data_IF_436593917255
#
_entry.id   IF_436593917255
#
_cell.length_a   1.000
_cell.length_b   1.000
_cell.length_c   1.000
_cell.angle_alpha   90.00
_cell.angle_beta   90.00
_cell.angle_gamma   90.00
#
_symmetry.space_group_name_H-M   'P 1'
#
loop_
_entity.id
_entity.type
_entity.pdbx_description
1 polymer ?
#
# COMPACT_ATOMS: atom_id res chain seq x y z
N UNK A 1 -12.92 7.07 -2.13
CA UNK A 1 -12.77 5.40 -1.63
C UNK A 1 -11.56 5.08 -2.43
N UNK A 2 -10.66 4.51 -1.58
CA UNK A 2 -9.02 4.27 -1.83
C UNK A 2 -8.99 3.12 -2.37
N UNK A 3 -8.87 2.62 -3.69
CA UNK A 3 -8.60 1.66 -4.38
C UNK A 3 -7.11 1.18 -4.93
N UNK A 4 -6.18 2.21 -4.23
CA UNK A 4 -4.61 1.66 -4.55
C UNK A 4 -3.95 1.56 -3.46
N UNK A 5 -3.75 0.82 -2.74
CA UNK A 5 -2.62 0.21 -1.65
C UNK A 5 -2.48 -1.09 -1.69
N UNK A 6 -2.35 -1.70 -2.73
CA UNK A 6 -2.01 -3.10 -2.40
C UNK A 6 -0.50 -3.63 -3.01
N UNK A 7 0.37 -3.04 -2.92
CA UNK A 7 1.87 -3.21 -3.19
C UNK A 7 2.13 -3.63 -1.66
N UNK A 8 2.04 -4.70 -1.04
CA UNK A 8 2.60 -4.84 0.25
C UNK A 8 3.95 -5.02 0.26
N UNK A 9 4.67 -3.74 -0.22
CA UNK A 9 6.06 -2.99 0.44
C UNK A 9 5.68 -3.00 1.67
N UNK A 10 6.46 -4.08 2.75
CA UNK A 10 6.57 -3.17 4.11
C UNK A 10 7.61 -2.17 4.19
N UNK A 11 6.76 -1.32 3.39
CA UNK A 11 7.40 0.02 3.83
C UNK A 11 6.86 0.21 5.64
N UNK A 12 7.86 0.54 6.21
CA UNK A 12 7.67 1.34 7.49
C UNK A 12 5.99 1.61 7.43
N UNK A 13 5.16 1.02 7.79
CA UNK A 13 3.67 1.35 7.73
C UNK A 13 3.76 2.53 9.21
N UNK A 14 4.53 3.72 8.73
CA UNK A 14 4.15 4.65 9.75
C UNK A 14 2.77 4.83 10.00
N UNK A 15 2.29 4.00 10.60
CA UNK A 15 0.68 4.11 11.26
C UNK A 15 0.53 5.65 11.21
N UNK A 16 -0.34 5.94 9.94
CA UNK A 16 -0.66 7.69 9.50
C UNK A 16 -1.58 7.51 11.18
N UNK A 17 -1.12 7.98 12.44
CA UNK A 17 -1.80 8.47 12.82
C UNK A 17 -2.75 9.70 12.51
N UNK A 18 -3.77 8.94 12.62
CA UNK A 18 -5.23 9.84 12.08
C UNK A 18 -4.55 11.33 12.95
N UNK A 19 -5.19 12.44 11.74
CA UNK A 19 -5.00 13.67 12.32
C UNK A 19 -6.12 14.26 12.91
N UNK A 20 -6.07 13.42 14.52
CA UNK A 20 -6.20 14.56 15.87
C UNK A 20 -5.49 15.81 15.61
N UNK A 21 -5.92 17.09 15.76
CA UNK A 21 -5.47 17.51 16.77
C UNK A 21 -5.42 19.09 15.37
N UNK A 22 -5.84 19.31 14.82
CA UNK A 22 -6.26 20.49 14.11
C UNK A 22 -7.42 21.19 14.44
N UNK A 23 -8.01 22.29 14.96
CA UNK A 23 -9.79 22.61 15.58
C UNK A 23 -10.61 21.91 13.94
N UNK A 24 -11.20 21.67 14.37
CA UNK A 24 -12.61 21.34 13.29
C UNK A 24 -12.66 22.97 12.43
N UNK A 25 -12.46 22.63 11.29
CA UNK A 25 -12.43 23.90 10.23
C UNK A 25 -10.60 24.45 9.66
N UNK A 26 -9.67 24.07 10.58
CA UNK A 26 -8.55 24.37 9.71
C UNK A 26 -7.88 23.72 8.57
N UNK A 27 -7.94 24.82 7.56
CA UNK A 27 -7.56 24.56 6.21
C UNK A 27 -6.19 23.60 5.83
N UNK A 28 -5.44 24.65 6.52
CA UNK A 28 -3.84 24.10 6.87
C UNK A 28 -3.17 23.40 8.25
N UNK A 29 -2.72 22.61 8.06
CA UNK A 29 -2.36 21.69 9.23
C UNK A 29 -0.96 21.56 9.01
N UNK A 30 0.15 22.03 9.65
CA UNK A 30 1.61 21.69 9.21
C UNK A 30 2.12 21.06 10.81
N UNK A 31 2.91 20.12 10.40
CA UNK A 31 3.41 19.44 11.74
C UNK A 31 5.18 18.94 11.64
N UNK A 32 5.54 18.38 13.07
CA UNK A 32 6.06 17.87 12.89
C UNK A 32 6.76 17.08 13.99
N UNK A 33 7.73 15.68 13.09
CA UNK A 33 6.80 14.50 13.95
C UNK A 33 8.51 13.95 14.56
N UNK A 34 8.76 13.77 15.74
CA UNK A 34 10.35 12.92 16.12
C UNK A 34 9.81 11.44 16.41
N UNK A 35 10.22 10.60 16.03
CA UNK A 35 10.45 8.77 16.08
C UNK A 35 11.81 8.49 16.02
N UNK A 36 11.60 7.50 17.00
CA UNK A 36 12.99 6.47 17.29
C UNK A 36 12.01 5.04 17.56
N UNK A 37 12.80 4.53 16.85
CA UNK A 37 12.42 2.81 16.57
C UNK A 37 14.22 2.10 16.90
N UNK A 38 13.44 0.75 16.73
CA UNK A 38 14.53 -0.49 16.91
C UNK A 38 13.93 -1.18 16.18
N UNK A 39 14.39 -2.21 15.21
CA UNK A 39 14.19 -3.54 14.95
C UNK A 39 15.10 -4.42 15.05
N UNK A 40 14.66 -5.78 15.39
CA UNK A 40 15.94 -6.50 15.67
C UNK A 40 16.20 -7.59 14.11
N UNK A 41 15.82 -7.46 13.50
CA UNK A 41 16.97 -7.76 11.86
C UNK A 41 15.89 -6.96 11.21
N UNK A 42 16.86 -5.74 10.82
CA UNK A 42 16.72 -4.88 10.33
C UNK A 42 16.92 -5.51 8.62
N UNK A 43 17.41 -6.11 8.25
CA UNK A 43 18.05 -6.76 6.60
C UNK A 43 17.00 -8.03 6.59
N UNK A 44 16.16 -8.54 7.27
CA UNK A 44 15.41 -9.12 7.22
C UNK A 44 15.82 -10.79 6.53
N UNK A 45 17.10 -10.67 6.68
CA UNK A 45 17.59 -12.39 6.83
C UNK A 45 17.39 -13.45 7.22
N UNK A 46 18.02 -14.63 7.06
CA UNK A 46 17.61 -15.76 7.60
C UNK A 46 18.86 -15.72 9.01
N UNK A 47 18.86 -16.33 10.26
CA UNK A 47 19.44 -16.76 11.16
C UNK A 47 20.91 -17.56 10.37
N UNK A 48 20.87 -18.57 9.09
CA UNK A 48 21.73 -18.71 8.54
C UNK A 48 22.84 -17.76 7.79
N UNK A 49 22.29 -16.61 7.50
CA UNK A 49 22.94 -15.52 6.71
C UNK A 49 23.32 -14.88 7.41
N UNK A 50 24.59 -15.15 8.34
CA UNK A 50 25.14 -14.28 8.88
C UNK A 50 26.82 -13.77 8.49
N UNK A 51 26.08 -13.01 7.42
CA UNK A 51 27.27 -12.25 7.02
C UNK A 51 27.95 -11.22 8.02
N UNK A 52 29.59 -11.68 7.70
CA UNK A 52 30.49 -11.01 8.89
C UNK A 52 30.46 -9.29 8.47
N UNK A 53 30.47 -8.91 10.18
CA UNK A 53 30.06 -7.74 9.88
C UNK A 53 29.06 -6.98 9.78
N UNK A 54 28.25 -7.50 9.52
CA UNK A 54 26.48 -6.81 9.43
C UNK A 54 26.03 -7.16 10.24
N UNK A 55 25.13 -5.54 11.09
CA UNK A 55 24.45 -5.72 11.76
C UNK A 55 23.14 -6.01 11.88
N UNK A 56 22.33 -6.91 12.25
CA UNK A 56 20.95 -7.02 11.89
C UNK A 56 20.35 -6.46 12.59
N UNK A 57 20.71 -6.23 13.77
CA UNK A 57 19.45 -4.86 14.92
C UNK A 57 20.00 -4.06 14.89
N UNK A 58 19.34 -2.85 14.57
CA UNK A 58 19.58 -0.96 14.50
C UNK A 58 18.23 -0.30 15.78
N UNK A 59 19.24 0.59 15.54
CA UNK A 59 17.92 1.85 16.06
C UNK A 59 18.10 2.85 15.42
N UNK A 60 16.86 3.51 15.01
CA UNK A 60 17.01 5.03 14.26
C UNK A 60 16.41 5.93 14.26
N UNK A 61 16.58 6.84 13.95
CA UNK A 61 15.21 7.83 14.36
C UNK A 61 14.86 8.78 12.89
N UNK A 62 13.56 8.90 13.12
CA UNK A 62 13.10 9.95 11.66
C UNK A 62 12.53 10.91 12.02
N UNK A 63 13.06 12.03 11.72
CA UNK A 63 12.21 13.87 11.82
C UNK A 63 11.68 13.78 10.28
N UNK A 64 10.49 14.14 10.51
CA UNK A 64 9.46 14.54 10.14
C UNK A 64 9.05 15.71 10.09
N UNK A 65 8.86 16.69 8.35
CA UNK A 65 7.69 17.96 8.73
C UNK A 65 7.27 17.91 8.00
N UNK A 66 5.98 18.67 7.84
CA UNK A 66 5.02 18.21 6.76
C UNK A 66 3.54 19.21 7.10
N UNK A 67 2.84 19.11 5.81
CA UNK A 67 1.73 20.25 6.14
C UNK A 67 0.73 19.08 5.51
N UNK A 68 -0.65 19.09 5.91
CA UNK A 68 -1.85 18.19 5.69
C UNK A 68 -2.30 20.09 5.44
N UNK A 69 -3.57 19.58 4.28
CA UNK A 69 -4.74 20.43 4.04
C UNK A 69 -5.98 19.92 3.81
N UNK A 70 -6.97 20.33 4.16
CA UNK A 70 -8.09 19.75 3.65
C UNK A 70 -9.06 20.99 3.56
N UNK A 71 -9.22 21.36 2.21
CA UNK A 71 -10.10 22.56 1.72
C UNK A 71 -11.39 22.08 1.20
N UNK A 72 -12.63 22.56 1.41
CA UNK A 72 -13.96 22.36 0.87
C UNK A 72 -14.57 23.89 0.72
N UNK A 73 -14.51 23.98 -0.50
CA UNK A 73 -14.85 25.04 -1.22
C UNK A 73 -16.03 24.82 -1.98
N UNK A 74 -17.39 25.04 -1.42
CA UNK A 74 -18.29 24.55 -1.67
C UNK A 74 -18.87 22.91 -2.15
N UNK A 75 -19.46 22.29 -3.28
CA UNK A 75 -18.98 20.89 -3.42
C UNK A 75 -17.71 20.62 -3.53
N UNK A 76 -16.73 21.08 -4.07
CA UNK A 76 -15.22 20.49 -4.23
C UNK A 76 -14.73 20.04 -2.92
N UNK A 77 -14.08 19.56 -2.94
CA UNK A 77 -12.82 19.10 -2.14
C UNK A 77 -11.32 18.96 -2.21
N UNK A 78 -10.58 19.55 -1.67
CA UNK A 78 -9.15 19.26 -1.74
C UNK A 78 -8.60 18.75 -0.49
N UNK A 79 -8.00 17.34 -0.81
CA UNK A 79 -7.25 16.89 0.41
C UNK A 79 -5.83 16.92 -0.26
N UNK A 80 -4.74 17.69 0.25
CA UNK A 80 -3.36 17.61 0.38
C UNK A 80 -2.59 17.05 1.71
N UNK A 81 -1.20 16.33 1.00
CA UNK A 81 -0.34 16.58 2.50
C UNK A 81 0.95 16.86 2.19
N UNK A 82 1.97 17.12 2.55
CA UNK A 82 3.40 17.00 1.81
C UNK A 82 4.37 16.66 3.21
N UNK A 83 5.41 15.57 2.69
CA UNK A 83 6.01 15.58 4.58
C UNK A 83 7.74 15.47 4.05
N UNK A 84 8.63 15.74 4.45
CA UNK A 84 9.87 15.31 4.16
C UNK A 84 10.30 14.45 5.42
N UNK A 85 10.88 13.37 5.26
CA UNK A 85 11.48 12.75 6.19
C UNK A 85 12.86 12.52 6.27
N UNK A 86 13.74 12.39 7.60
CA UNK A 86 15.47 12.25 7.32
C UNK A 86 15.42 11.11 8.45
N UNK A 87 15.94 10.09 7.82
CA UNK A 87 16.01 8.72 8.95
C UNK A 87 17.81 8.38 8.33
N UNK A 88 18.02 8.40 10.00
CA UNK A 88 19.36 8.49 10.41
C UNK A 88 19.38 7.06 11.36
N UNK A 89 20.62 6.19 11.05
CA UNK A 89 20.99 4.43 11.61
C UNK A 89 21.68 4.74 12.53
N UNK A 90 21.41 4.37 13.96
CA UNK A 90 22.86 4.31 14.69
C UNK A 90 24.05 3.50 14.51
N UNK A 91 23.88 2.13 14.04
CA UNK A 91 24.52 1.22 13.61
C UNK A 91 25.27 1.03 12.04
N UNK A 92 24.07 1.01 11.12
CA UNK A 92 23.87 0.79 9.58
C UNK A 92 24.17 2.31 8.87
N UNK A 93 24.49 3.24 8.97
CA UNK A 93 24.54 4.19 8.73
C UNK A 93 24.80 4.78 7.42
N UNK A 94 25.23 3.62 6.62
CA UNK A 94 25.44 3.69 5.02
C UNK A 94 23.93 3.89 4.87
N UNK A 95 22.84 3.61 5.57
CA UNK A 95 21.61 3.18 4.71
C UNK A 95 20.65 4.77 5.22
N UNK A 96 21.57 5.44 5.85
CA UNK A 96 20.70 7.04 5.84
C UNK A 96 20.62 7.47 5.17
N UNK A 97 18.82 7.84 5.07
CA UNK A 97 18.84 8.84 3.62
C UNK A 97 17.60 9.77 4.43
N UNK A 98 17.16 10.38 2.94
CA UNK A 98 15.87 11.32 3.33
C UNK A 98 14.78 10.85 2.31
N UNK A 99 13.44 10.87 2.86
CA UNK A 99 12.64 10.34 2.41
C UNK A 99 11.52 11.55 2.22
N UNK A 100 10.77 11.49 0.67
CA UNK A 100 9.32 12.41 0.92
C UNK A 100 8.01 11.40 0.62
N UNK A 101 7.11 12.26 0.72
CA UNK A 101 5.56 11.68 1.13
C UNK A 101 4.65 12.91 0.17
N UNK A 102 3.99 12.77 -0.77
CA UNK A 102 3.20 13.93 -1.51
C UNK A 102 2.01 13.10 -1.79
N UNK A 103 0.73 13.64 -1.26
CA UNK A 103 -0.73 13.40 -1.95
C UNK A 103 -1.48 14.52 -2.27
N UNK A 104 -2.18 14.62 -3.36
CA UNK A 104 -2.85 15.37 -3.62
C UNK A 104 -4.37 14.83 -4.23
N UNK A 105 -5.64 14.79 -4.10
CA UNK A 105 -6.89 14.77 -4.56
C UNK A 105 -7.51 15.82 -4.30
N UNK A 106 -8.58 15.92 -5.21
CA UNK A 106 -9.33 16.53 -6.09
C UNK A 106 -10.43 16.32 -5.99
N UNK A 107 -11.68 15.59 -5.20
CA UNK A 107 -12.87 15.47 -5.30
C UNK A 107 -13.68 16.64 -5.75
N UNK A 108 -14.46 16.62 -7.33
CA UNK A 108 -15.46 17.62 -7.90
C UNK A 108 -16.84 17.10 -7.86
N UNK A 109 -17.66 18.07 -7.86
CA UNK A 109 -18.80 17.80 -8.11
C UNK A 109 -19.59 18.78 -9.11
N UNK A 110 -19.78 18.43 -10.21
CA UNK A 110 -20.17 20.00 -11.43
C UNK A 110 -21.54 19.61 -11.62
N UNK A 111 -22.72 20.65 -11.35
CA UNK A 111 -24.18 20.60 -11.45
C UNK A 111 -24.39 18.69 -10.07
N UNK A 112 -25.56 18.48 -10.28
CA UNK A 112 -26.21 17.23 -9.70
C UNK A 112 -25.71 15.85 -10.56
N UNK A 113 -25.30 15.68 -11.05
CA UNK A 113 -25.18 14.78 -12.40
C UNK A 113 -24.06 14.19 -12.38
N UNK A 114 -22.79 15.24 -12.40
CA UNK A 114 -21.63 14.55 -11.96
C UNK A 114 -20.85 14.85 -10.97
N UNK A 115 -19.76 14.15 -10.89
CA UNK A 115 -18.43 13.71 -10.06
C UNK A 115 -17.59 13.21 -10.70
N UNK A 116 -16.38 13.44 -9.62
CA UNK A 116 -15.78 13.00 -10.03
C UNK A 116 -14.11 13.10 -9.29
N UNK A 117 -12.78 12.33 -9.69
CA UNK A 117 -11.93 12.73 -9.32
C UNK A 117 -10.24 12.53 -9.60
N UNK A 118 -9.64 13.61 -9.25
CA UNK A 118 -8.20 14.10 -9.76
C UNK A 118 -7.27 13.62 -8.49
N UNK A 119 -6.34 12.90 -8.99
CA UNK A 119 -5.40 12.73 -7.75
C UNK A 119 -4.22 12.52 -8.16
N UNK A 120 -3.07 12.83 -7.35
CA UNK A 120 -1.61 12.24 -7.50
C UNK A 120 -1.03 11.73 -6.03
N UNK A 121 -0.08 10.40 -5.99
CA UNK A 121 0.45 10.64 -4.64
C UNK A 121 2.41 10.17 -5.45
N UNK A 122 3.14 10.69 -4.50
CA UNK A 122 4.51 10.33 -4.36
C UNK A 122 5.33 9.91 -3.11
N UNK A 123 5.74 8.43 -3.26
CA UNK A 123 6.67 8.26 -2.08
C UNK A 123 8.01 8.05 -2.71
N UNK A 124 8.78 8.34 -1.62
CA UNK A 124 10.26 8.16 -2.06
C UNK A 124 10.94 7.63 -0.37
N UNK A 125 10.83 6.22 -0.51
CA UNK A 125 11.30 5.77 0.85
C UNK A 125 12.49 4.33 0.21
N UNK A 126 13.31 4.20 1.22
CA UNK A 126 14.26 3.08 1.53
C UNK A 126 13.08 1.88 0.73
N UNK A 127 13.78 0.79 0.03
CA UNK A 127 13.30 -0.56 -0.51
C UNK A 127 13.34 -1.27 0.42
N UNK A 128 11.96 -1.80 0.52
CA UNK A 128 11.90 -2.67 1.57
C UNK A 128 12.65 -3.74 1.93
N UNK A 129 13.48 -4.44 3.19
CA UNK A 129 14.74 -5.72 2.89
C UNK A 129 13.66 -6.94 3.01
N UNK A 130 12.56 -6.89 3.24
CA UNK A 130 11.50 -7.76 2.93
C UNK A 130 11.47 -8.58 1.18
N UNK A 131 11.57 -7.72 0.37
CA UNK A 131 11.94 -7.85 -0.83
C UNK A 131 13.09 -8.01 -1.23
N UNK A 132 13.98 -7.53 -1.17
CA UNK A 132 15.25 -7.20 -1.63
C UNK A 132 16.00 -7.25 -0.56
N UNK A 133 16.61 -8.43 -0.02
CA UNK A 133 17.66 -8.68 0.85
C UNK A 133 19.20 -8.11 1.16
N UNK A 134 19.53 -7.64 0.11
CA UNK A 134 20.28 -6.66 0.45
C UNK A 134 20.62 -5.61 0.58
N UNK A 135 21.82 -4.92 1.70
CA UNK A 135 22.22 -4.06 2.51
C UNK A 135 23.18 -3.01 1.83
N UNK A 136 21.99 -2.12 1.27
CA UNK A 136 22.02 -1.49 0.30
C UNK A 136 21.05 -0.34 0.38
N UNK A 137 21.62 1.39 0.39
CA UNK A 137 20.80 1.74 0.14
C UNK A 137 20.14 2.33 -0.81
N UNK A 138 18.93 1.48 -1.34
CA UNK A 138 18.22 1.60 -2.43
C UNK A 138 16.66 2.66 -2.43
N UNK A 139 16.50 3.40 -2.65
CA UNK A 139 15.69 4.34 -2.29
C UNK A 139 14.62 4.26 -3.64
N UNK A 140 13.32 3.80 -3.89
CA UNK A 140 12.21 3.56 -4.14
C UNK A 140 11.62 4.53 -4.73
N UNK A 141 11.31 5.21 -5.45
CA UNK A 141 10.54 6.48 -5.62
C UNK A 141 8.86 5.93 -6.34
N UNK A 142 7.61 5.89 -5.84
CA UNK A 142 6.21 5.20 -6.67
C UNK A 142 5.61 6.46 -6.56
N UNK A 143 5.07 6.61 -7.91
CA UNK A 143 4.19 7.47 -8.06
C UNK A 143 3.02 7.42 -8.90
N UNK A 144 1.38 7.21 -8.63
CA UNK A 144 0.38 7.20 -8.54
C UNK A 144 -0.28 8.50 -9.31
N UNK A 145 -0.93 8.56 -10.00
CA UNK A 145 -1.81 10.01 -10.47
C UNK A 145 -2.64 9.23 -11.41
N UNK A 146 -3.89 9.62 -11.32
CA UNK A 146 -5.40 9.39 -11.45
C UNK A 146 -6.57 10.26 -11.94
N UNK A 147 -7.18 9.69 -12.84
CA UNK A 147 -8.26 10.80 -13.28
C UNK A 147 -10.13 10.03 -13.22
N UNK A 148 -10.93 10.23 -12.37
CA UNK A 148 -12.02 9.79 -12.89
C UNK A 148 -13.03 10.92 -13.20
N UNK A 149 -14.22 10.14 -13.81
CA UNK A 149 -15.56 11.31 -13.78
C UNK A 149 -16.35 10.38 -14.40
N UNK A 150 -17.71 10.65 -13.59
CA UNK A 150 -18.93 9.64 -13.31
C UNK A 150 -20.23 10.72 -13.48
N UNK A 151 -20.87 10.26 -14.73
CA UNK A 151 -22.25 10.57 -15.10
C UNK A 151 -23.57 10.64 -14.28
N UNK A 152 -24.06 10.49 -13.45
CA UNK A 152 -25.23 10.05 -12.71
C UNK A 152 -26.84 10.62 -13.98
N UNK A 153 -27.10 9.62 -14.92
CA UNK A 153 -28.03 9.64 -15.97
C UNK A 153 -29.56 9.42 -15.34
N UNK A 154 -29.49 8.69 -14.40
CA UNK A 154 -30.27 8.43 -13.89
C UNK A 154 -30.06 8.00 -11.84
N UNK A 155 -31.24 8.50 -11.39
CA UNK A 155 -31.17 8.49 -10.09
C UNK A 155 -30.39 7.34 -9.15
N UNK A 156 -30.45 6.62 -9.97
CA UNK A 156 -29.92 5.05 -9.21
C UNK A 156 -28.79 4.34 -10.35
N UNK A 157 -28.73 5.35 -11.44
CA UNK A 157 -27.53 4.18 -12.21
C UNK A 157 -26.44 5.76 -12.59
N UNK A 158 -25.34 5.10 -12.73
CA UNK A 158 -24.30 6.10 -13.27
C UNK A 158 -23.01 5.44 -14.02
N UNK A 159 -22.39 5.69 -15.14
CA UNK A 159 -21.14 5.20 -16.11
C UNK A 159 -20.15 6.23 -14.99
N UNK A 160 -18.84 5.54 -15.27
CA UNK A 160 -18.13 6.39 -15.04
C UNK A 160 -16.84 5.92 -15.77
N UNK A 161 -15.47 6.36 -16.15
CA UNK A 161 -14.57 6.67 -16.92
C UNK A 161 -13.44 7.11 -15.76
N UNK A 162 -12.48 6.26 -15.78
CA UNK A 162 -11.41 6.33 -15.67
C UNK A 162 -9.83 6.22 -15.84
N UNK A 163 -9.04 7.21 -15.54
CA UNK A 163 -7.70 6.69 -15.85
C UNK A 163 -6.93 6.90 -14.99
N UNK A 164 -5.28 5.54 -15.15
CA UNK A 164 -4.68 6.06 -14.36
C UNK A 164 -3.09 5.77 -14.47
N UNK A 165 -1.97 6.27 -13.67
CA UNK A 165 -1.14 5.86 -14.04
C UNK A 165 0.25 5.40 -12.86
N UNK A 166 1.08 4.48 -12.63
CA UNK A 166 1.32 4.21 -11.71
C UNK A 166 3.32 4.15 -12.17
N UNK A 167 4.27 4.35 -11.60
CA UNK A 167 5.44 4.57 -12.01
C UNK A 167 6.28 4.30 -10.50
N UNK A 168 7.58 2.99 -10.27
CA UNK A 168 7.98 2.75 -9.21
C UNK A 168 9.03 3.08 -10.23
N UNK A 169 10.67 3.59 -9.81
CA UNK A 169 12.05 3.64 -9.87
C UNK A 169 12.65 3.30 -9.03
N UNK A 170 13.59 2.83 -8.91
CA UNK A 170 14.79 2.65 -7.90
C UNK A 170 15.97 3.45 -8.11
N UNK A 171 16.97 3.82 -6.79
CA UNK A 171 17.85 4.61 -6.79
C UNK A 171 19.39 4.06 -7.56
N UNK A 172 19.12 2.64 -7.15
CA UNK A 172 20.47 1.68 -7.40
C UNK A 172 20.34 0.99 -8.87
N UNK A 173 21.87 1.14 -9.76
CA UNK A 173 21.39 0.39 -11.18
C UNK A 173 21.24 -1.01 -11.02
N UNK A 174 21.74 -1.56 -9.93
CA UNK A 174 21.48 -3.45 -9.41
C UNK A 174 19.25 -3.52 -9.47
N UNK A 175 18.88 -2.74 -8.61
CA UNK A 175 17.31 -2.87 -8.77
C UNK A 175 16.69 -2.14 -9.69
N UNK A 176 17.15 -1.05 -10.55
CA UNK A 176 16.75 -0.70 -12.07
C UNK A 176 15.99 -1.87 -12.77
N UNK A 177 15.96 -2.69 -13.33
CA UNK A 177 15.45 -3.59 -14.25
C UNK A 177 14.06 -4.37 -13.44
N UNK A 178 13.51 -3.99 -12.29
CA UNK A 178 12.64 -3.91 -11.56
C UNK A 178 11.46 -2.60 -11.46
N UNK A 179 12.57 -1.63 -12.21
CA UNK A 179 11.43 -0.24 -12.34
C UNK A 179 10.36 -0.43 -13.63
N UNK A 180 9.11 -0.52 -13.27
CA UNK A 180 7.82 -0.41 -13.40
C UNK A 180 7.27 0.92 -13.61
N UNK A 181 6.22 1.12 -15.25
CA UNK A 181 5.61 1.76 -15.79
C UNK A 181 3.95 1.08 -15.85
N UNK A 182 3.17 1.81 -14.92
CA UNK A 182 1.24 0.84 -15.40
C UNK A 182 0.73 1.77 -16.14
N UNK A 183 0.10 1.98 -17.13
CA UNK A 183 -1.00 2.92 -17.32
C UNK A 183 -2.65 2.07 -18.14
N UNK A 184 -3.95 2.76 -17.15
CA UNK A 184 -4.78 2.05 -17.10
C UNK A 184 -5.66 2.91 -17.67
N UNK A 185 -6.95 2.28 -18.19
CA UNK A 185 -8.20 2.94 -18.55
C UNK A 185 -9.59 1.91 -17.94
N UNK A 186 -10.47 2.54 -17.94
CA UNK A 186 -11.51 1.95 -17.17
C UNK A 186 -12.93 2.69 -17.39
N UNK A 187 -13.83 1.74 -17.81
CA UNK A 187 -15.32 2.14 -17.99
C UNK A 187 -15.78 1.31 -16.92
N UNK A 188 -16.99 1.98 -16.24
CA UNK A 188 -17.92 1.22 -14.83
C UNK A 188 -19.39 1.99 -15.57
N UNK A 189 -19.83 0.41 -15.04
CA UNK A 189 -21.49 0.59 -14.85
C UNK A 189 -22.18 0.77 -13.61
N UNK A 190 -22.58 1.66 -12.52
CA UNK A 190 -23.13 1.40 -11.57
C UNK A 190 -24.48 1.65 -11.02
N UNK A 191 -24.84 1.52 -9.93
CA UNK A 191 -26.36 0.84 -9.88
C UNK A 191 -26.47 1.47 -8.59
N UNK A 192 -26.58 2.23 -7.65
CA UNK A 192 -27.08 2.44 -6.66
C UNK A 192 -28.54 2.47 -5.76
N UNK A 193 -28.54 1.37 -5.05
CA UNK A 193 -29.84 1.31 -4.32
C UNK A 193 -30.70 2.35 -3.37
N UNK A 194 -32.02 1.93 -3.32
CA UNK A 194 -32.72 3.22 -2.17
C UNK A 194 -32.08 3.25 -0.94
N UNK A 195 -31.05 1.98 -0.38
CA UNK A 195 -30.32 2.56 0.74
C UNK A 195 -29.05 2.70 0.94
N UNK A 196 -28.65 3.34 -0.33
CA UNK A 196 -27.18 3.65 -0.52
C UNK A 196 -25.76 2.49 -0.42
N UNK A 197 -26.83 1.59 -0.96
CA UNK A 197 -25.40 0.63 -1.43
C UNK A 197 -25.36 0.50 -2.64
N UNK A 198 -24.17 0.39 -3.45
CA UNK A 198 -24.03 0.18 -4.52
C UNK A 198 -23.13 -1.25 -4.77
N UNK A 199 -23.44 -1.10 -6.04
CA UNK A 199 -23.03 -2.44 -7.24
C UNK A 199 -22.35 -2.02 -8.50
N UNK A 200 -21.41 -2.58 -8.82
CA UNK A 200 -20.62 -1.80 -10.60
C UNK A 200 -19.91 -2.78 -10.97
N UNK A 201 -20.23 -3.03 -12.07
CA UNK A 201 -19.42 -3.70 -13.38
C UNK A 201 -18.60 -2.06 -13.89
N UNK A 202 -17.26 -3.49 -14.08
CA UNK A 202 -16.09 -2.10 -14.70
C UNK A 202 -15.16 -3.15 -15.29
N UNK A 203 -15.22 -2.58 -16.74
CA UNK A 203 -14.01 -3.30 -17.22
C UNK A 203 -12.83 -2.22 -17.11
N UNK A 204 -11.38 -3.07 -16.68
CA UNK A 204 -10.03 -1.80 -17.04
C UNK A 204 -9.01 -3.09 -17.76
N UNK A 205 -8.35 -1.94 -18.89
CA UNK A 205 -7.14 -2.54 -19.20
C UNK A 205 -5.83 -1.88 -19.06
N UNK A 206 -5.12 -2.15 -18.49
CA UNK A 206 -3.70 -2.06 -17.87
C UNK A 206 -2.72 -2.65 -19.35
N UNK A 207 -1.83 -1.23 -19.50
CA UNK A 207 -0.73 -1.84 -20.16
C UNK A 207 0.94 -1.15 -19.31
N UNK A 208 1.21 -2.50 -19.04
CA UNK A 208 2.69 -2.22 -18.22
C UNK A 208 3.56 -2.45 -19.05
N UNK A 209 4.81 -1.82 -18.40
CA UNK A 209 6.10 -1.97 -18.88
C UNK A 209 7.39 -1.83 -18.10
N UNK A 210 8.81 -2.24 -18.10
CA UNK A 210 9.41 -2.62 -17.67
C UNK A 210 11.11 -1.88 -18.09
N UNK A 211 10.72 -0.68 -18.22
CA UNK A 211 11.74 0.75 -19.21
C UNK A 211 13.53 -0.03 -19.14
N UNK A 212 13.64 -0.77 -18.21
CA UNK A 212 15.05 -0.28 -17.40
C UNK A 212 15.89 -2.22 -17.60
N UNK A 213 14.76 -2.96 -18.10
CA UNK A 213 14.96 -4.49 -18.55
C UNK A 213 15.59 -4.57 -19.72
N UNK A 214 16.50 -5.01 -19.96
CA UNK A 214 17.11 -5.45 -21.54
C UNK A 214 16.66 -6.70 -21.91
N UNK A 215 16.80 -6.40 -23.29
CA UNK A 215 15.96 -6.81 -23.97
C UNK A 215 16.47 -8.28 -24.00
N UNK A 216 16.00 -9.50 -24.01
CA UNK A 216 16.18 -10.86 -24.23
C UNK A 216 15.23 -12.09 -24.40
N UNK A 217 15.48 -13.11 -25.12
CA UNK A 217 14.46 -13.78 -25.31
C UNK A 217 13.79 -14.36 -24.12
N UNK A 218 14.12 -14.17 -22.90
CA UNK A 218 14.19 -15.14 -21.54
C UNK A 218 13.45 -13.93 -20.57
N UNK A 219 13.16 -12.82 -20.81
CA UNK A 219 12.63 -11.49 -20.23
C UNK A 219 11.57 -10.47 -20.72
N UNK A 220 10.28 -10.77 -20.25
CA UNK A 220 9.58 -9.99 -20.75
C UNK A 220 9.75 -7.96 -20.09
N UNK A 221 9.50 -7.67 -21.38
CA UNK A 221 9.43 -6.16 -21.18
C UNK A 221 8.56 -5.51 -20.97
N UNK A 222 7.05 -6.08 -21.06
CA UNK A 222 6.13 -5.33 -21.52
C UNK A 222 5.26 -6.34 -20.99
N UNK A 223 3.56 -6.01 -21.05
CA UNK A 223 2.04 -6.99 -20.45
C UNK A 223 1.25 -5.84 -20.25
N UNK A 224 0.36 -6.69 -20.91
CA UNK A 224 -1.28 -6.55 -21.21
C UNK A 224 -1.92 -7.31 -20.03
N UNK A 225 -3.04 -6.11 -19.60
CA UNK A 225 -3.69 -6.84 -18.66
C UNK A 225 -5.48 -6.16 -18.79
N UNK A 226 -6.14 -6.98 -18.78
CA UNK A 226 -7.77 -7.06 -18.71
C UNK A 226 -8.44 -7.75 -17.35
N UNK A 227 -9.07 -7.06 -17.09
CA UNK A 227 -9.84 -6.68 -15.83
C UNK A 227 -11.48 -6.57 -15.89
N UNK A 228 -12.20 -7.97 -15.85
CA UNK A 228 -13.60 -7.92 -15.42
C UNK A 228 -14.12 -7.73 -13.77
N UNK A 229 -14.22 -6.57 -13.32
CA UNK A 229 -14.62 -6.33 -12.72
C UNK A 229 -15.89 -6.12 -11.44
N UNK A 230 -16.80 -6.85 -11.00
CA UNK A 230 -17.56 -6.71 -10.44
C UNK A 230 -17.22 -6.07 -8.82
N UNK A 231 -17.75 -4.98 -8.19
CA UNK A 231 -17.24 -3.80 -7.13
C UNK A 231 -18.63 -3.84 -6.28
N UNK A 232 -18.70 -3.92 -4.99
CA UNK A 232 -19.49 -3.70 -4.04
C UNK A 232 -18.89 -2.72 -3.18
N UNK A 233 -20.45 -1.89 -2.40
CA UNK A 233 -20.06 -1.31 -1.45
C UNK A 233 -21.68 -1.25 -1.00
N UNK A 234 -21.45 -1.88 0.17
CA UNK A 234 -22.89 -2.32 1.21
C UNK A 234 -22.76 -1.72 2.26
N UNK A 235 -24.04 -1.02 2.47
CA UNK A 235 -24.01 0.33 3.72
C UNK A 235 -25.30 -0.70 3.99
N UNK A 236 -25.44 -1.58 5.20
CA UNK A 236 -26.45 -2.27 5.24
C UNK A 236 -27.47 -2.05 6.80
N UNK A 237 -26.29 -1.11 7.33
CA UNK A 237 -26.62 -1.00 8.76
C UNK A 237 -25.61 0.42 9.22
N UNK A 238 -26.09 0.93 10.23
CA UNK A 238 -24.81 2.12 11.02
C UNK A 238 -24.11 1.35 11.42
N UNK A 239 -23.78 0.16 11.67
CA UNK A 239 -23.09 -1.08 12.21
C UNK A 239 -22.10 -1.65 11.48
N UNK A 240 -22.38 -1.83 10.11
CA UNK A 240 -21.64 -2.93 9.32
C UNK A 240 -21.47 -1.95 7.88
N UNK A 241 -19.93 -1.79 7.40
CA UNK A 241 -19.87 -1.30 6.11
C UNK A 241 -18.81 -2.39 5.69
N UNK A 242 -19.15 -2.95 4.33
CA UNK A 242 -18.67 -4.04 3.47
C UNK A 242 -18.50 -3.48 1.84
N UNK A 243 -16.83 -3.66 1.44
CA UNK A 243 -16.64 -3.48 0.57
C UNK A 243 -15.98 -5.21 -0.29
N UNK A 244 -16.69 -5.13 -1.64
CA UNK A 244 -16.14 -6.02 -2.42
C UNK A 244 -15.44 -5.57 -3.71
N UNK A 245 -14.43 -6.16 -4.31
CA UNK A 245 -14.17 -6.54 -5.48
C UNK A 245 -13.74 -7.55 -5.59
N UNK A 246 -14.34 -8.44 -6.72
CA UNK A 246 -14.33 -9.74 -7.70
C UNK A 246 -14.22 -9.54 -8.81
N UNK A 247 -13.21 -10.16 -9.64
CA UNK A 247 -12.74 -10.19 -11.17
C UNK A 247 -11.85 -11.07 -11.47
N UNK A 248 -12.31 -11.54 -12.48
CA UNK A 248 -11.52 -11.76 -13.54
C UNK A 248 -10.17 -11.27 -14.42
N UNK A 249 -8.65 -11.87 -14.06
CA UNK A 249 -7.62 -10.70 -14.92
C UNK A 249 -7.21 -12.06 -15.78
N UNK A 250 -6.84 -11.56 -16.99
CA UNK A 250 -6.30 -12.02 -17.73
C UNK A 250 -5.25 -11.26 -18.15
N UNK A 251 -3.64 -11.33 -17.81
CA UNK A 251 -2.13 -11.13 -18.43
C UNK A 251 -1.47 -11.30 -19.34
N UNK A 252 -1.40 -11.16 -20.30
CA UNK A 252 -0.60 -11.52 -21.64
C UNK A 252 0.66 -10.54 -21.33
N UNK A 253 1.74 -11.36 -21.33
CA UNK A 253 3.29 -11.04 -21.73
C UNK A 253 3.70 -10.94 -23.08
N UNK A 254 4.29 -10.20 -23.59
CA UNK A 254 4.55 -9.49 -24.66
C UNK A 254 5.66 -10.81 -25.67
N UNK A 255 6.53 -11.42 -24.71
CA UNK A 255 7.52 -12.27 -25.35
C UNK A 255 7.62 -13.73 -25.19
N UNK A 256 6.91 -14.06 -23.97
CA UNK A 256 6.76 -15.11 -23.19
C UNK A 256 5.14 -15.13 -22.70
N UNK A 257 4.52 -15.98 -23.68
CA UNK A 257 3.37 -16.42 -23.06
C UNK A 257 3.02 -17.62 -22.40
N UNK A 258 3.84 -18.60 -22.45
CA UNK A 258 3.88 -19.31 -20.99
C UNK A 258 4.04 -18.66 -19.61
N UNK A 259 4.40 -17.58 -19.61
CA UNK A 259 3.71 -16.64 -18.42
C UNK A 259 2.64 -16.19 -18.08
N UNK A 260 1.80 -16.10 -19.06
CA UNK A 260 1.07 -15.67 -19.71
C UNK A 260 -0.25 -15.80 -18.14
N UNK A 261 -1.06 -15.21 -17.36
CA UNK A 261 -2.28 -15.21 -16.25
C UNK A 261 -3.37 -15.11 -17.00
N UNK A 262 -4.25 -15.98 -16.55
CA UNK A 262 -5.66 -15.79 -15.98
C UNK A 262 -6.24 -16.58 -14.85
N UNK A 263 -6.91 -15.53 -14.22
CA UNK A 263 -7.99 -16.16 -12.88
C UNK A 263 -8.27 -14.97 -12.00
N UNK A 264 -9.11 -15.50 -10.88
CA UNK A 264 -9.35 -14.80 -10.00
C UNK A 264 -8.99 -13.81 -9.26
N UNK A 265 -9.35 -12.84 -9.01
CA UNK A 265 -9.16 -11.78 -8.55
C UNK A 265 -9.59 -11.35 -7.41
N UNK A 266 -9.67 -10.53 -6.43
CA UNK A 266 -10.51 -10.32 -5.62
C UNK A 266 -10.06 -9.83 -4.39
N UNK A 267 -10.77 -9.08 -3.83
CA UNK A 267 -10.64 -8.27 -2.19
C UNK A 267 -11.75 -8.11 -1.66
N UNK A 268 -12.10 -8.55 -0.41
CA UNK A 268 -13.22 -8.21 0.68
C UNK A 268 -13.15 -7.63 1.49
N UNK A 269 -13.59 -6.58 2.16
CA UNK A 269 -13.31 -6.09 3.37
C UNK A 269 -14.90 -5.77 4.38
N UNK A 270 -14.53 -5.47 5.25
CA UNK A 270 -15.57 -5.31 6.51
C UNK A 270 -15.25 -4.33 7.34
N UNK A 271 -16.14 -3.47 7.82
CA UNK A 271 -15.62 -2.76 8.91
C UNK A 271 -16.89 -2.59 9.91
N UNK A 272 -16.81 -3.12 10.86
CA UNK A 272 -17.57 -3.78 11.94
C UNK A 272 -17.41 -2.93 13.46
N UNK A 273 -18.94 -1.77 13.88
CA UNK A 273 -18.81 -0.88 15.02
C UNK A 273 -19.76 -1.44 15.60
N UNK A 274 -18.89 -2.01 16.64
CA UNK A 274 -19.86 -3.02 18.14
C UNK A 274 -20.65 -1.79 18.79
N UNK A 275 -19.62 -0.27 18.88
CA UNK A 275 -20.32 0.71 19.62
C UNK A 275 -19.36 1.62 18.60
N UNK A 276 -20.07 3.19 19.25
CA UNK A 276 -19.25 4.16 19.21
C UNK A 276 -17.92 4.49 19.57
N UNK A 277 -16.87 3.26 20.68
CA UNK A 277 -16.03 3.38 20.65
C UNK A 277 -14.81 2.50 19.78
N UNK A 278 -15.53 1.61 19.39
CA UNK A 278 -14.91 0.27 18.54
C UNK A 278 -15.01 0.05 17.10
N UNK A 279 -14.49 -0.36 16.61
CA UNK A 279 -14.15 -0.45 15.45
C UNK A 279 -13.32 -1.50 15.14
N UNK A 280 -13.65 -2.83 14.31
CA UNK A 280 -13.02 -4.19 13.87
C UNK A 280 -13.10 -4.06 12.41
N UNK A 281 -11.96 -4.20 11.70
CA UNK A 281 -11.86 -4.16 10.60
C UNK A 281 -11.54 -5.73 10.00
N UNK A 282 -11.96 -6.04 8.80
CA UNK A 282 -11.15 -7.46 8.38
C UNK A 282 -11.54 -7.43 6.93
N UNK A 283 -10.59 -8.04 6.58
CA UNK A 283 -10.06 -8.30 4.47
C UNK A 283 -9.22 -9.95 4.38
N UNK A 284 -9.80 -10.34 3.49
CA UNK A 284 -9.56 -11.08 2.80
C UNK A 284 -8.84 -11.23 1.07
N UNK A 285 -8.11 -11.56 0.58
CA UNK A 285 -7.96 -10.78 -0.44
C UNK A 285 -7.08 -11.97 -1.49
N UNK A 286 -7.02 -12.30 -2.66
CA UNK A 286 -6.22 -12.89 -3.70
C UNK A 286 -6.18 -11.93 -4.85
N UNK A 287 -5.00 -11.32 -4.96
CA UNK A 287 -4.24 -10.24 -5.92
C UNK A 287 -3.52 -10.53 -6.70
N UNK A 288 -2.78 -10.23 -8.21
CA UNK A 288 -1.75 -10.18 -8.42
C UNK A 288 -1.34 -9.01 -8.90
N UNK A 289 -0.02 -9.28 -8.84
CA UNK A 289 0.80 -8.09 -8.28
C UNK A 289 2.18 -7.87 -9.50
N UNK A 290 2.78 -6.68 -9.50
CA UNK A 290 4.28 -6.82 -9.97
C UNK A 290 4.88 -7.32 -8.97
N UNK A 291 6.36 -7.67 -9.43
CA UNK A 291 7.36 -8.70 -8.43
C UNK A 291 8.64 -7.64 -8.48
N UNK A 292 9.21 -7.66 -7.48
CA UNK A 292 10.93 -6.76 -7.73
C UNK A 292 11.57 -8.28 -7.77
N UNK A 293 11.34 -9.59 -7.75
CA UNK A 293 12.29 -10.75 -7.87
C UNK A 293 12.22 -10.60 -9.68
N UNK A 294 13.62 -10.71 -10.06
CA UNK A 294 13.79 -10.74 -11.35
C UNK A 294 13.32 -12.43 -12.25
N UNK A 295 13.13 -13.63 -10.88
CA UNK A 295 13.09 -14.78 -11.58
C UNK A 295 11.46 -15.08 -12.16
N UNK A 296 10.88 -14.01 -11.82
CA UNK A 296 9.43 -14.00 -11.69
C UNK A 296 8.99 -12.90 -12.34
N UNK A 297 7.63 -13.40 -12.92
CA UNK A 297 6.20 -12.31 -13.66
C UNK A 297 5.99 -11.51 -12.99
N UNK A 298 5.37 -12.44 -12.12
CA UNK A 298 4.35 -11.77 -11.54
C UNK A 298 4.12 -12.47 -9.80
N UNK A 299 3.17 -11.70 -9.51
CA UNK A 299 3.36 -12.08 -7.70
C UNK A 299 2.12 -12.27 -7.31
N UNK A 300 1.47 -13.03 -7.05
CA UNK A 300 0.27 -13.44 -6.45
C UNK A 300 -0.28 -13.77 -4.99
N UNK A 301 -0.46 -12.42 -4.46
CA UNK A 301 -0.43 -12.48 -3.07
C UNK A 301 -2.16 -13.22 -2.59
N UNK A 302 -2.27 -13.96 -1.58
CA UNK A 302 -3.51 -14.30 -1.00
C UNK A 302 -3.42 -14.24 0.88
N UNK A 303 -3.88 -13.67 0.96
CA UNK A 303 -4.35 -12.91 2.55
C UNK A 303 -5.32 -12.56 3.60
N UNK A 304 -5.36 -12.68 4.79
CA UNK A 304 -6.64 -12.20 5.38
C UNK A 304 -5.73 -11.26 6.54
N UNK A 305 -6.39 -10.42 6.56
CA UNK A 305 -5.94 -9.42 8.10
C UNK A 305 -7.04 -9.11 8.96
N UNK A 306 -6.87 -9.28 9.93
CA UNK A 306 -8.01 -8.33 11.50
C UNK A 306 -7.41 -7.10 11.83
N UNK A 307 -7.94 -6.66 12.09
CA UNK A 307 -7.59 -5.26 13.09
C UNK A 307 -9.04 -4.67 13.79
N UNK A 308 -8.56 -3.79 14.51
CA UNK A 308 -9.66 -3.39 15.20
C UNK A 308 -8.93 -1.43 15.99
N UNK A 309 -9.51 -0.89 16.39
CA UNK A 309 -9.34 0.23 17.18
C UNK A 309 -10.22 0.31 18.19
N UNK A 310 -10.18 0.69 19.67
CA UNK A 310 -10.54 1.09 20.42
C UNK A 310 -10.11 2.24 21.16
N UNK A 311 -11.17 3.18 21.21
CA UNK A 311 -11.05 4.45 21.85
C UNK A 311 -11.33 4.00 23.21
N UNK A 312 -10.33 4.08 24.27
CA UNK A 312 -10.68 3.90 25.56
C UNK A 312 -10.89 5.26 25.97
N UNK A 313 -10.37 6.20 25.72
CA UNK A 313 -10.70 7.37 26.30
C UNK A 313 -10.98 8.56 24.92
N UNK A 314 -11.86 9.76 25.27
CA UNK A 314 -11.64 10.65 24.36
C UNK A 314 -10.01 11.16 23.84
N UNK A 315 -8.66 10.86 24.89
CA UNK A 315 -7.27 11.15 24.42
C UNK A 315 -6.74 9.69 24.54
N UNK A 316 -7.10 8.28 24.66
CA UNK A 316 -6.13 7.55 24.47
C UNK A 316 -7.12 6.32 23.53
N UNK A 317 -6.30 6.43 22.35
CA UNK A 317 -6.55 4.85 21.11
C UNK A 317 -5.78 3.68 21.04
N UNK A 318 -6.47 2.54 21.24
CA UNK A 318 -5.56 1.82 20.91
C UNK A 318 -5.86 0.79 19.96
N UNK A 319 -4.85 0.36 19.01
CA UNK A 319 -4.73 -0.23 17.54
C UNK A 319 -4.16 -2.17 17.88
N UNK A 320 -4.87 -2.54 16.98
CA UNK A 320 -4.03 -3.80 16.79
C UNK A 320 -4.25 -4.10 15.32
N UNK A 321 -3.35 -4.89 14.66
CA UNK A 321 -3.72 -5.71 13.33
C UNK A 321 -2.95 -7.05 13.32
N UNK A 322 -3.57 -8.15 12.60
CA UNK A 322 -2.66 -8.99 12.29
C UNK A 322 -2.79 -10.15 11.12
N UNK A 323 -2.20 -9.82 10.25
CA UNK A 323 -2.39 -10.06 8.35
C UNK A 323 -1.66 -11.72 8.53
N UNK A 324 -2.21 -12.37 7.69
CA UNK A 324 -1.37 -14.04 7.84
C UNK A 324 -1.40 -13.82 6.03
N UNK A 325 -0.44 -13.58 4.97
CA UNK A 325 -0.46 -13.64 4.07
C UNK A 325 0.30 -15.03 3.02
N UNK A 326 0.19 -15.66 2.51
CA UNK A 326 0.81 -16.25 0.79
C UNK A 326 1.26 -15.77 -0.17
N UNK A 327 2.02 -15.83 -0.37
CA UNK A 327 2.86 -14.82 -1.46
C UNK A 327 3.64 -16.14 -2.51
N UNK A 328 3.09 -16.03 -3.57
CA UNK A 328 3.67 -17.22 -4.82
C UNK A 328 3.91 -16.23 -5.96
N UNK A 329 4.94 -16.37 -6.03
CA UNK A 329 6.00 -15.81 -6.98
C UNK A 329 5.78 -16.98 -8.34
N UNK A 330 5.63 -16.12 -9.74
CA UNK A 330 4.91 -17.20 -10.77
C UNK A 330 5.37 -16.83 -11.94
N UNK A 331 5.06 -17.17 -13.35
CA UNK A 331 5.44 -17.08 -14.39
C UNK A 331 7.00 -17.64 -14.68
N UNK A 332 6.84 -19.10 -14.75
CA UNK A 332 7.89 -19.96 -15.35
C UNK A 332 9.65 -19.05 -15.12
N UNK A 333 10.20 -19.25 -14.21
CA UNK A 333 11.32 -19.17 -13.79
C UNK A 333 12.00 -20.42 -14.30
N UNK A 334 11.68 -21.56 -15.07
CA UNK A 334 12.51 -22.88 -15.35
C UNK A 334 13.15 -22.82 -16.38
N UNK A 335 12.66 -22.14 -17.34
CA UNK A 335 13.10 -21.62 -18.89
C UNK A 335 14.30 -20.89 -18.59
N UNK A 336 14.80 -20.14 -17.75
CA UNK A 336 15.69 -18.72 -17.57
C UNK A 336 16.93 -19.28 -16.40
N UNK A 337 16.33 -20.00 -15.52
CA UNK A 337 17.62 -20.54 -14.56
C UNK A 337 16.81 -22.17 -14.44
N UNK A 338 17.43 -23.06 -15.23
CA UNK A 338 17.06 -24.76 -15.02
C UNK A 338 17.74 -25.05 -13.45
N UNK A 339 16.62 -25.55 -12.66
CA UNK A 339 16.31 -26.19 -11.42
C UNK A 339 16.10 -24.74 -10.49
N UNK A 340 16.04 -23.48 -10.63
CA UNK A 340 15.75 -22.69 -9.43
C UNK A 340 13.94 -23.04 -9.22
N UNK A 341 13.88 -23.37 -7.51
CA UNK A 341 12.30 -23.88 -7.23
C UNK A 341 11.58 -22.20 -7.27
N UNK A 342 10.34 -22.65 -7.91
CA UNK A 342 9.21 -21.61 -7.43
C UNK A 342 9.70 -21.02 -5.75
N UNK A 343 9.76 -19.65 -5.88
CA UNK A 343 9.30 -19.32 -4.55
C UNK A 343 8.32 -19.27 -3.95
N UNK A 344 7.31 -19.53 -3.06
CA UNK A 344 6.85 -19.45 -2.22
C UNK A 344 6.72 -18.98 -0.78
N UNK A 345 6.24 -18.11 -0.04
CA UNK A 345 6.53 -17.87 1.04
C UNK A 345 5.26 -17.43 1.67
N UNK A 346 5.23 -17.83 3.37
CA UNK A 346 3.84 -17.68 4.18
C UNK A 346 4.34 -16.83 4.93
N UNK A 347 3.85 -15.71 5.52
CA UNK A 347 4.22 -14.56 6.11
C UNK A 347 2.77 -14.23 7.43
N UNK A 348 3.38 -14.33 8.37
CA UNK A 348 2.79 -13.38 9.50
C UNK A 348 3.07 -12.27 10.19
N UNK A 349 2.27 -11.78 10.25
CA UNK A 349 2.61 -9.95 11.14
C UNK A 349 1.59 -9.90 11.84
N UNK A 350 1.70 -9.09 12.50
CA UNK A 350 1.21 -8.58 14.53
C UNK A 350 1.87 -7.17 14.14
N UNK A 351 0.93 -6.59 15.12
CA UNK A 351 1.04 -5.07 15.28
C UNK A 351 0.13 -4.77 16.44
N UNK A 352 0.60 -3.93 17.51
CA UNK A 352 -0.42 -3.17 18.69
C UNK A 352 0.58 -1.95 19.27
N UNK A 353 -0.72 -0.72 19.08
CA UNK A 353 -0.12 0.82 19.54
C UNK A 353 -1.09 1.42 20.26
N UNK A 354 -0.77 2.42 20.95
CA UNK A 354 -1.38 3.25 21.13
C UNK A 354 -0.92 4.66 21.03
N UNK A 355 -1.80 5.49 21.34
CA UNK A 355 -1.91 6.45 20.74
C UNK A 355 -2.34 7.92 21.73
N UNK A 356 -1.83 8.55 22.48
CA UNK A 356 -2.09 9.18 23.58
C UNK A 356 -1.87 10.60 23.21
N UNK A 357 -2.98 11.49 23.31
CA UNK A 357 -3.40 13.15 22.95
C UNK A 357 -3.30 14.00 24.34
N UNK A 358 -2.46 14.23 24.84
CA UNK A 358 -2.08 14.74 26.21
C UNK A 358 -2.96 15.96 25.92
N UNK A 359 -2.75 17.12 24.85
CA UNK A 359 -3.66 18.22 24.39
C UNK A 359 -3.73 18.53 22.68
N UNK A 360 -4.33 19.25 22.54
CA UNK A 360 -5.01 18.99 20.70
C UNK A 360 -3.74 19.35 20.17
N UNK A 361 -2.87 19.48 20.21
CA UNK A 361 -1.22 20.21 19.63
C UNK A 361 -0.34 19.15 19.46
N UNK A 362 -0.40 18.02 20.05
CA UNK A 362 0.39 16.89 20.63
C UNK A 362 0.07 15.90 20.88
N UNK A 363 0.81 14.26 19.78
CA UNK A 363 0.07 13.14 20.07
C UNK A 363 1.64 12.48 20.65
N UNK A 364 1.31 11.74 21.01
CA UNK A 364 2.27 10.51 21.51
C UNK A 364 2.02 9.36 21.39
N UNK A 365 3.05 8.49 20.30
CA UNK A 365 2.30 7.20 19.54
C UNK A 365 3.38 6.17 20.50
N UNK A 366 3.30 5.04 20.67
CA UNK A 366 4.06 3.78 21.19
C UNK A 366 3.70 2.72 20.38
N UNK A 367 4.72 1.51 20.12
CA UNK A 367 4.03 0.30 19.24
C UNK A 367 4.81 -0.44 19.04
N UNK A 368 4.32 -1.79 19.18
CA UNK A 368 5.28 -2.98 18.82
C UNK A 368 5.08 -3.53 17.10
N UNK A 369 5.84 -4.17 16.66
CA UNK A 369 5.46 -5.36 15.11
C UNK A 369 6.16 -6.59 15.97
N UNK A 370 5.75 -7.46 15.44
CA UNK A 370 6.39 -8.68 15.00
C UNK A 370 5.80 -9.59 13.89
N UNK A 371 7.02 -10.34 13.12
CA UNK A 371 6.29 -10.91 12.03
C UNK A 371 7.62 -12.08 12.17
N UNK A 372 7.23 -12.96 11.05
CA UNK A 372 7.63 -13.88 10.65
C UNK A 372 7.28 -14.25 9.26
N UNK A 373 8.62 -14.91 8.59
CA UNK A 373 8.46 -15.63 7.11
C UNK A 373 8.85 -16.62 6.45
N UNK A 374 8.19 -18.39 6.49
CA UNK A 374 8.56 -19.10 6.24
C UNK A 374 8.34 -18.82 4.56
N UNK A 375 9.22 -19.43 3.41
CA UNK A 375 9.76 -19.50 2.35
C UNK A 375 10.06 -20.87 1.98
N UNK A 376 9.71 -21.30 0.66
CA UNK A 376 10.61 -22.46 -0.25
C UNK A 376 12.05 -22.12 -0.60
N UNK A 377 12.71 -21.09 -0.19
CA UNK A 377 14.00 -20.39 -0.96
C UNK A 377 14.60 -20.60 0.92
N UNK A 378 15.25 -21.88 1.28
CA UNK A 378 15.78 -21.63 2.86
C UNK A 378 16.43 -19.98 3.32
N UNK A 379 17.48 -19.68 2.51
CA UNK A 379 17.96 -18.30 3.20
C UNK A 379 16.70 -17.14 2.67
N UNK A 380 15.76 -17.61 2.72
CA UNK A 380 14.75 -15.67 2.60
C UNK A 380 13.46 -15.96 3.87
N UNK A 381 13.69 -16.91 4.50
CA UNK A 381 13.09 -17.15 6.18
C UNK A 381 14.00 -16.31 6.97
N UNK A 382 12.68 -15.46 7.54
CA UNK A 382 13.28 -14.40 8.83
C UNK A 382 12.35 -14.15 10.11
N UNK A 383 12.89 -13.60 11.26
CA UNK A 383 11.89 -13.33 12.11
C UNK A 383 12.23 -12.03 12.53
N UNK A 384 11.59 -11.04 12.67
CA UNK A 384 11.50 -9.95 13.21
C UNK A 384 10.62 -9.43 14.75
N UNK A 385 11.09 -8.60 15.28
CA UNK A 385 10.41 -7.65 16.21
C UNK A 385 10.88 -6.00 16.43
N UNK A 386 9.84 -5.14 16.26
CA UNK A 386 10.10 -3.61 16.46
C UNK A 386 9.75 -2.97 17.34
N UNK A 387 10.15 -2.17 17.62
CA UNK A 387 9.14 -1.24 18.92
C UNK A 387 9.66 0.45 18.26
N UNK A 388 8.57 0.96 18.64
CA UNK A 388 8.81 2.80 17.98
C UNK A 388 8.51 3.57 19.16
N UNK A 389 8.37 4.74 19.36
CA UNK A 389 7.97 5.81 20.09
C UNK A 389 8.39 6.74 19.15
N UNK A 390 6.76 8.06 19.08
CA UNK A 390 7.12 9.02 18.30
C UNK A 390 5.95 10.17 18.87
N UNK A 391 6.88 11.35 18.97
CA UNK A 391 6.06 12.50 19.36
C UNK A 391 5.89 13.30 17.97
N UNK A 392 4.52 13.57 17.86
CA UNK A 392 3.98 14.79 16.83
C UNK A 392 3.74 15.89 17.62
N UNK A 393 3.84 17.22 17.12
CA UNK A 393 3.24 18.14 17.55
C UNK A 393 2.83 18.81 16.09
N UNK A 394 1.64 19.15 15.97
CA UNK A 394 0.82 19.77 14.86
C UNK A 394 0.11 21.51 15.21
N UNK A 395 0.18 22.61 14.31
CA UNK A 395 -0.17 23.49 14.26
C UNK A 395 -1.28 24.61 13.81
#
# INVERSE_FOLDING_TARGET
MNYLASLAGLALSVLQAAPALAKEGDTLRPFVAYTRNYDSNLYRLAKSEQVPGLKLSDQFEVLSAGLNVDWQPGRQRVIASASKNWVRFSRNTHLDYSGSDLQLKWSWRLGNHWSGQVGATESATQSSFSDVSLPINNQVTRENQFADAEWQFHPRWHVGLGTARSTSTNSTLQQAPSDYEDASVSATLGYTTPKGSTLRGQLRRVDGEYPNRSPSLFVDQAYSQTEYNLLGDWNTSGKLVAHGRIGYVQRENDTLSQRDFSGLNGRLSADYFPSGKTVLNWAVYREIGNTDDFNASYQLSTGTSLGGAWLATSRLTLRANATIENRSFEGDTGVVVLGTPQRDEDSLTGSLSLSYAPVRMATIDAGLQAGRRDSSIDDSDYRFHSVFVRVQAGF
#
